data_IF_679509640975
#
_entry.id   IF_679509640975
#
_cell.length_a   1.000
_cell.length_b   1.000
_cell.length_c   1.000
_cell.angle_alpha   90.00
_cell.angle_beta   90.00
_cell.angle_gamma   90.00
#
_symmetry.space_group_name_H-M   'P 1'
#
loop_
_entity.id
_entity.type
_entity.pdbx_description
1 polymer ?
#
# COMPACT_ATOMS: atom_id res chain seq x y z
N UNK A 1 10.44 49.38 43.04
CA UNK A 1 8.47 48.67 43.14
C UNK A 1 7.97 49.65 42.19
N UNK A 2 7.35 48.97 41.14
CA UNK A 2 6.38 49.25 40.49
C UNK A 2 5.95 48.27 39.98
N UNK A 3 4.48 48.01 40.06
CA UNK A 3 4.04 46.48 40.05
C UNK A 3 3.80 45.92 38.54
N UNK A 4 4.44 44.89 38.48
CA UNK A 4 4.57 43.78 37.20
C UNK A 4 3.55 43.49 37.67
N UNK A 5 2.13 44.20 37.42
CA UNK A 5 0.60 43.01 37.75
C UNK A 5 -0.05 42.97 35.99
N UNK A 6 0.18 41.72 35.72
CA UNK A 6 -0.30 40.85 34.68
C UNK A 6 -1.12 41.91 34.12
N UNK A 7 -0.71 42.38 32.52
CA UNK A 7 -1.40 43.09 31.43
C UNK A 7 -2.32 41.42 30.51
N UNK A 8 -3.35 41.11 30.39
CA UNK A 8 -3.93 40.27 30.20
C UNK A 8 -4.53 41.05 28.67
N UNK A 9 -3.30 41.10 27.53
CA UNK A 9 -3.58 41.85 26.47
C UNK A 9 -3.89 41.29 25.53
N UNK A 10 -5.10 41.15 25.95
CA UNK A 10 -6.77 39.95 24.73
C UNK A 10 -6.84 41.18 23.25
N UNK A 11 -5.90 40.96 22.45
CA UNK A 11 -5.58 41.48 21.09
C UNK A 11 -7.16 41.12 19.85
N UNK A 12 -8.94 41.67 20.30
CA UNK A 12 -9.61 42.03 19.32
C UNK A 12 -10.16 42.90 18.05
N UNK A 13 -9.68 42.50 17.15
CA UNK A 13 -10.07 43.29 16.24
C UNK A 13 -11.14 43.09 14.90
N UNK A 14 -11.67 43.67 14.70
CA UNK A 14 -12.49 43.76 13.20
C UNK A 14 -12.33 44.85 11.72
N UNK A 15 -12.37 44.30 11.54
CA UNK A 15 -12.53 44.93 9.63
C UNK A 15 -11.09 45.90 9.66
N UNK A 16 -9.95 46.00 10.10
CA UNK A 16 -8.68 45.84 9.68
C UNK A 16 -8.23 45.54 8.75
N UNK A 17 -7.10 45.89 7.35
CA UNK A 17 -6.63 45.93 6.19
C UNK A 17 -5.44 44.52 6.80
N UNK A 18 -4.74 44.81 8.07
CA UNK A 18 -3.42 44.40 8.54
C UNK A 18 -3.44 44.57 10.42
N UNK A 19 -3.15 42.90 11.00
CA UNK A 19 -2.92 43.12 12.26
C UNK A 19 -1.20 42.50 12.18
N UNK A 20 -1.04 42.90 13.27
CA UNK A 20 0.31 42.35 13.88
C UNK A 20 0.44 42.09 15.14
N UNK A 21 0.61 41.05 15.92
CA UNK A 21 0.77 41.09 17.27
C UNK A 21 2.43 40.93 17.63
N UNK A 22 2.37 40.72 19.12
CA UNK A 22 3.79 40.26 19.67
C UNK A 22 3.77 40.39 21.12
N UNK A 23 4.11 38.94 21.43
CA UNK A 23 3.73 38.59 23.10
C UNK A 23 2.56 38.80 23.82
N UNK A 24 1.38 38.56 23.06
CA UNK A 24 -0.65 38.88 23.72
C UNK A 24 -0.73 37.02 24.09
N UNK A 25 -1.79 37.01 25.02
CA UNK A 25 -1.80 36.21 25.84
C UNK A 25 -2.60 35.12 24.80
N UNK A 26 -3.59 36.19 24.05
CA UNK A 26 -4.79 35.83 23.06
C UNK A 26 -4.78 36.85 21.83
N UNK A 27 -4.96 36.21 20.88
CA UNK A 27 -5.09 36.84 19.40
C UNK A 27 -5.87 36.77 18.68
N UNK A 28 -7.02 37.59 18.48
CA UNK A 28 -8.32 36.71 17.91
C UNK A 28 -8.29 37.49 16.47
N UNK A 29 -8.65 37.43 15.24
CA UNK A 29 -8.99 38.33 14.30
C UNK A 29 -10.51 38.19 13.48
N UNK A 30 -11.48 39.35 13.28
CA UNK A 30 -12.45 38.57 12.47
C UNK A 30 -12.78 39.87 10.73
N UNK A 31 -13.06 38.94 9.75
CA UNK A 31 -12.71 39.84 8.38
C UNK A 31 -11.75 41.06 8.41
N UNK A 32 -10.38 40.58 9.02
CA UNK A 32 -9.02 41.83 8.25
C UNK A 32 -8.40 40.85 7.54
N UNK A 33 -7.91 41.63 6.58
CA UNK A 33 -7.03 40.51 5.62
C UNK A 33 -6.09 40.03 6.27
N UNK A 34 -5.45 40.54 6.84
CA UNK A 34 -3.96 39.80 7.30
C UNK A 34 -4.00 39.43 8.97
N UNK A 35 -3.62 38.81 9.37
CA UNK A 35 -3.09 38.46 10.75
C UNK A 35 -1.96 37.85 11.12
N UNK A 36 -0.94 38.42 11.50
CA UNK A 36 0.26 37.94 12.07
C UNK A 36 0.42 38.24 13.61
N UNK A 37 0.77 36.86 14.18
CA UNK A 37 1.19 36.72 15.76
C UNK A 37 2.76 36.02 15.83
N UNK A 38 2.80 36.72 16.92
CA UNK A 38 4.57 36.04 17.68
C UNK A 38 4.79 35.72 18.95
N UNK A 39 4.80 34.78 19.63
CA UNK A 39 4.71 33.86 20.50
C UNK A 39 3.91 33.90 21.78
N UNK A 40 2.51 34.00 20.91
CA UNK A 40 1.05 34.02 21.41
C UNK A 40 0.61 32.94 22.06
N UNK A 41 -0.02 32.81 23.79
CA UNK A 41 -0.60 31.41 23.73
C UNK A 41 -1.57 31.05 22.63
N UNK A 42 -2.28 31.55 22.35
CA UNK A 42 -3.79 31.13 20.86
C UNK A 42 -3.58 32.28 20.27
N UNK A 43 -3.77 32.04 18.89
CA UNK A 43 -3.84 32.91 17.57
C UNK A 43 -5.02 32.07 16.96
N UNK A 44 -6.28 32.74 17.00
CA UNK A 44 -7.44 32.82 16.15
C UNK A 44 -7.69 33.62 15.27
N UNK A 45 -8.15 33.12 13.25
CA UNK A 45 -8.96 33.48 12.39
C UNK A 45 -9.90 33.21 12.15
N UNK A 46 -11.26 33.92 12.09
CA UNK A 46 -12.01 34.04 11.06
C UNK A 46 -12.33 34.89 9.86
N UNK A 47 -12.47 33.58 8.53
CA UNK A 47 -12.47 35.10 7.13
C UNK A 47 -11.32 35.14 6.58
N UNK A 48 -10.17 35.35 7.33
CA UNK A 48 -9.07 36.33 7.12
C UNK A 48 -8.50 35.67 5.08
N UNK A 49 -7.84 36.65 4.84
CA UNK A 49 -7.14 36.37 3.46
C UNK A 49 -6.12 35.55 4.25
N UNK A 50 -4.82 35.73 5.13
CA UNK A 50 -3.87 35.51 5.61
C UNK A 50 -3.63 34.87 7.29
N UNK A 51 -3.67 33.90 8.13
CA UNK A 51 -3.26 33.73 8.97
C UNK A 51 -2.04 32.71 9.05
N UNK A 52 -1.30 33.81 9.83
CA UNK A 52 0.21 33.45 9.98
C UNK A 52 0.77 33.34 12.08
N UNK A 53 1.13 32.29 13.12
CA UNK A 53 1.75 31.82 13.69
C UNK A 53 2.96 31.43 13.86
N UNK A 54 3.76 32.74 14.85
CA UNK A 54 5.12 32.02 15.19
C UNK A 54 5.37 31.76 16.32
N UNK A 55 5.89 30.58 16.87
CA UNK A 55 6.12 30.33 18.14
C UNK A 55 4.78 30.14 19.49
N UNK A 56 3.79 29.98 18.40
CA UNK A 56 2.21 30.27 19.13
C UNK A 56 1.88 28.85 19.75
N UNK A 57 1.47 28.54 20.81
CA UNK A 57 1.10 27.30 21.71
C UNK A 57 -0.16 26.66 20.55
N UNK A 58 -1.52 27.56 20.06
CA UNK A 58 -2.10 26.74 19.05
C UNK A 58 -2.43 28.39 18.11
N UNK A 59 -2.72 27.53 17.37
CA UNK A 59 -3.19 28.43 15.64
C UNK A 59 -4.37 27.92 15.40
N UNK A 60 -5.53 28.70 15.06
CA UNK A 60 -6.91 27.92 14.36
C UNK A 60 -7.22 28.59 13.44
N UNK A 61 -7.99 28.53 12.56
CA UNK A 61 -8.94 29.11 11.33
C UNK A 61 -10.14 28.30 11.27
N UNK A 62 -10.77 29.33 10.84
CA UNK A 62 -12.16 29.00 10.30
C UNK A 62 -12.13 30.15 8.56
N UNK A 63 -12.04 29.53 7.31
CA UNK A 63 -12.31 29.99 6.43
C UNK A 63 -11.26 31.31 5.81
N UNK A 64 -10.09 30.79 6.04
CA UNK A 64 -9.09 31.78 5.50
C UNK A 64 -8.44 31.39 4.08
N UNK A 65 -7.89 32.03 3.45
CA UNK A 65 -7.12 31.41 1.98
C UNK A 65 -6.30 30.70 2.17
N UNK A 66 -5.06 31.57 3.34
CA UNK A 66 -4.30 30.30 3.84
C UNK A 66 -3.81 30.72 5.50
N UNK A 67 -3.34 29.39 6.24
CA UNK A 67 -3.25 29.29 7.30
C UNK A 67 -1.90 28.78 7.59
N UNK A 68 -1.05 29.40 7.89
CA UNK A 68 0.80 28.91 8.20
C UNK A 68 0.97 28.53 9.51
N UNK A 69 1.80 28.26 10.16
CA UNK A 69 2.51 27.86 11.32
C UNK A 69 3.92 27.52 11.21
N UNK A 70 4.85 27.63 11.99
CA UNK A 70 6.05 27.26 12.25
C UNK A 70 6.14 27.37 14.35
N UNK A 71 7.07 25.87 14.40
CA UNK A 71 7.16 25.63 15.72
C UNK A 71 6.22 25.71 16.82
N UNK A 72 4.85 25.42 16.14
CA UNK A 72 3.76 25.43 17.07
C UNK A 72 3.04 24.13 17.53
N UNK A 73 2.18 24.40 18.45
CA UNK A 73 1.91 22.70 19.24
C UNK A 73 0.68 22.07 18.79
N UNK A 74 0.27 23.11 18.34
CA UNK A 74 -1.43 22.63 17.64
C UNK A 74 -1.51 23.75 16.47
N UNK A 75 -2.01 23.52 15.21
CA UNK A 75 -2.18 23.75 14.07
C UNK A 75 -3.50 23.25 13.21
N UNK A 76 -4.36 23.82 13.49
CA UNK A 76 -5.93 23.49 12.55
C UNK A 76 -6.64 24.42 11.95
N UNK A 77 -6.87 24.04 10.60
CA UNK A 77 -7.76 24.84 9.95
C UNK A 77 -9.01 24.17 9.59
N UNK A 78 -10.50 24.56 9.03
CA UNK A 78 -11.59 24.38 8.83
C UNK A 78 -12.00 25.30 7.94
N UNK A 79 -12.06 25.12 6.53
CA UNK A 79 -12.38 25.52 5.37
C UNK A 79 -11.45 26.26 4.70
N UNK A 80 -9.92 26.11 5.33
CA UNK A 80 -8.55 27.09 4.76
C UNK A 80 -7.96 26.84 3.48
N UNK A 81 -8.02 26.96 2.35
CA UNK A 81 -7.81 26.54 1.05
C UNK A 81 -6.38 26.41 0.96
N UNK A 82 -5.43 26.57 1.55
CA UNK A 82 -4.03 26.03 1.99
C UNK A 82 -3.37 25.78 3.24
N UNK A 83 -3.11 24.70 4.18
CA UNK A 83 -2.84 24.92 5.45
C UNK A 83 -0.82 23.77 5.49
N UNK A 84 -0.46 24.74 5.56
CA UNK A 84 1.02 24.55 5.61
C UNK A 84 1.87 24.52 7.11
N UNK A 85 2.66 23.70 7.66
CA UNK A 85 3.24 23.53 9.05
C UNK A 85 5.14 23.15 9.04
N UNK A 86 5.47 23.73 9.56
CA UNK A 86 6.89 23.29 9.84
C UNK A 86 6.98 23.14 11.86
N UNK A 87 7.51 21.52 12.20
CA UNK A 87 7.95 21.53 13.46
C UNK A 87 6.46 21.51 14.63
N UNK A 88 4.96 21.46 13.90
CA UNK A 88 3.86 21.35 14.97
C UNK A 88 3.97 20.10 15.46
N UNK A 89 3.67 19.75 16.86
CA UNK A 89 3.00 18.38 16.99
C UNK A 89 2.22 18.13 16.14
N UNK A 90 1.10 18.61 15.84
CA UNK A 90 -0.11 17.71 15.51
C UNK A 90 -0.53 18.95 14.79
N UNK A 91 -0.85 18.53 13.38
CA UNK A 91 -1.30 19.30 11.83
C UNK A 91 -3.10 18.58 11.69
N UNK A 92 -3.97 19.69 11.65
CA UNK A 92 -5.24 18.36 11.26
C UNK A 92 -5.75 19.53 9.99
N UNK A 93 -6.72 19.02 9.06
CA UNK A 93 -7.41 19.91 7.94
C UNK A 93 -8.61 19.55 8.07
N UNK A 94 -9.58 19.58 7.95
CA UNK A 94 -11.11 19.42 7.83
C UNK A 94 -12.01 20.21 6.86
N UNK A 95 -12.79 19.43 6.06
CA UNK A 95 -14.32 19.89 5.21
C UNK A 95 -14.20 20.80 3.89
N UNK A 96 -15.24 21.01 3.28
CA UNK A 96 -16.52 20.03 3.11
C UNK A 96 -17.20 19.95 1.69
N UNK A 97 -18.01 18.75 1.42
CA UNK A 97 -18.91 17.90 0.41
C UNK A 97 -19.36 18.93 -0.35
N UNK A 98 -19.58 20.38 -0.36
CA UNK A 98 -20.14 20.76 -1.37
C UNK A 98 -19.60 22.26 -1.92
N UNK A 99 -18.27 22.62 -1.46
CA UNK A 99 -17.25 23.77 -1.84
C UNK A 99 -16.04 23.50 -1.04
N UNK A 100 -15.05 23.24 -1.80
CA UNK A 100 -13.91 22.57 -1.97
C UNK A 100 -13.07 23.12 -0.22
N UNK A 101 -12.72 21.83 -0.03
CA UNK A 101 -12.12 22.19 1.48
C UNK A 101 -10.32 22.91 1.35
N UNK A 102 -9.79 22.66 2.23
CA UNK A 102 -8.20 22.70 2.20
C UNK A 102 -7.52 21.84 0.85
N UNK A 103 -7.32 22.63 -0.10
CA UNK A 103 -7.12 22.16 -2.01
C UNK A 103 -5.28 21.24 -1.29
N UNK A 104 -4.71 22.35 -0.43
CA UNK A 104 -3.29 21.78 -0.01
C UNK A 104 -3.17 21.18 1.63
N UNK A 105 -3.20 20.24 2.10
CA UNK A 105 -2.40 20.13 3.41
C UNK A 105 -0.81 19.35 3.52
N UNK A 106 -0.03 20.50 3.88
CA UNK A 106 1.41 19.81 4.00
C UNK A 106 2.13 19.88 5.28
N UNK A 107 2.91 19.15 5.88
CA UNK A 107 3.25 18.90 7.28
C UNK A 107 4.58 18.59 7.03
N UNK A 108 5.79 19.44 7.37
CA UNK A 108 7.37 19.08 7.56
C UNK A 108 7.45 18.54 9.12
N UNK A 109 7.98 17.38 9.37
CA UNK A 109 8.32 17.52 10.84
C UNK A 109 6.85 16.93 11.56
N UNK A 110 6.03 16.99 11.36
CA UNK A 110 5.21 16.98 12.14
C UNK A 110 4.74 15.52 13.30
N UNK A 111 4.48 15.52 14.31
CA UNK A 111 4.80 14.43 14.78
C UNK A 111 2.87 13.53 14.24
N UNK A 112 2.31 14.41 14.43
CA UNK A 112 0.93 13.95 13.72
C UNK A 112 0.47 14.83 12.51
N UNK A 113 -0.05 14.15 11.11
CA UNK A 113 -0.73 14.73 10.03
C UNK A 113 -1.97 13.99 9.86
N UNK A 114 -2.95 14.74 9.89
CA UNK A 114 -4.10 14.08 9.98
C UNK A 114 -4.91 15.04 8.83
N UNK A 115 -5.21 14.24 7.56
CA UNK A 115 -6.08 14.87 6.33
C UNK A 115 -7.27 14.05 6.47
N UNK A 116 -9.21 15.23 6.21
CA UNK A 116 -9.94 15.01 5.66
C UNK A 116 -10.62 15.25 4.49
N UNK A 117 -10.79 15.03 3.27
CA UNK A 117 -11.46 16.01 2.27
C UNK A 117 -10.91 16.33 1.65
N UNK A 118 -9.07 16.69 1.60
CA UNK A 118 -8.33 17.60 1.14
C UNK A 118 -8.13 16.93 -0.17
N UNK A 119 -7.66 17.44 -1.67
CA UNK A 119 -7.47 17.56 -2.67
C UNK A 119 -6.31 16.65 -2.73
N UNK A 120 -4.97 17.18 -2.01
CA UNK A 120 -3.76 17.04 -1.93
C UNK A 120 -3.51 16.71 -0.38
N UNK A 121 -2.18 15.77 0.25
CA UNK A 121 -2.13 15.69 1.12
C UNK A 121 -0.73 15.20 1.12
N UNK A 122 0.28 15.93 1.74
CA UNK A 122 1.77 15.54 1.41
C UNK A 122 2.43 15.75 3.33
N UNK A 123 3.09 14.87 3.61
CA UNK A 123 3.71 14.50 4.12
C UNK A 123 4.83 14.35 4.38
N UNK A 124 6.15 15.11 4.94
CA UNK A 124 7.42 14.52 5.48
C UNK A 124 8.14 14.57 6.78
N UNK A 125 8.54 13.59 7.06
CA UNK A 125 9.41 13.37 7.96
C UNK A 125 8.21 13.21 9.47
N UNK A 126 6.91 12.81 9.07
CA UNK A 126 6.12 12.38 10.44
C UNK A 126 6.03 11.17 11.33
N UNK A 127 5.74 11.35 12.55
CA UNK A 127 5.68 9.93 13.03
C UNK A 127 4.43 9.05 12.22
N UNK A 128 3.16 9.75 12.21
CA UNK A 128 1.80 9.04 11.70
C UNK A 128 1.14 10.35 10.49
N UNK A 129 0.97 9.67 9.44
CA UNK A 129 0.12 10.27 8.31
C UNK A 129 -0.78 9.83 8.47
N UNK A 130 -2.45 10.03 8.23
CA UNK A 130 -3.58 9.41 8.42
C UNK A 130 -4.32 10.50 7.37
N UNK A 131 -4.69 9.86 6.42
CA UNK A 131 -5.55 10.36 4.99
C UNK A 131 -7.24 9.17 4.75
N UNK A 132 -8.34 10.26 5.16
CA UNK A 132 -9.85 10.09 4.92
C UNK A 132 -9.90 11.10 3.40
N UNK A 133 -9.95 10.48 2.37
CA UNK A 133 -11.10 11.15 1.07
C UNK A 133 -10.01 12.07 0.18
N UNK A 134 -8.80 11.91 0.17
CA UNK A 134 -8.00 12.87 -1.13
C UNK A 134 -7.74 12.31 -1.60
N UNK A 135 -7.70 12.98 -2.89
CA UNK A 135 -7.29 12.61 -4.35
C UNK A 135 -5.86 11.88 -4.38
N UNK A 136 -4.97 12.67 -4.02
CA UNK A 136 -3.01 12.41 -3.75
C UNK A 136 -3.32 12.29 -2.07
N UNK A 137 -2.44 11.49 -2.06
CA UNK A 137 -1.77 10.75 -0.65
C UNK A 137 -0.29 10.83 -0.87
N UNK A 138 0.57 11.36 -0.22
CA UNK A 138 2.07 11.06 -0.65
C UNK A 138 2.82 11.26 0.98
N UNK A 139 3.57 10.32 1.27
CA UNK A 139 4.35 10.52 2.14
C UNK A 139 5.53 10.38 2.22
N UNK A 140 6.68 10.33 2.40
CA UNK A 140 7.80 10.34 2.64
C UNK A 140 8.39 10.45 4.07
N UNK A 141 9.26 9.04 4.65
CA UNK A 141 9.85 8.92 5.87
C UNK A 141 9.12 8.85 6.89
N UNK A 142 7.66 8.42 6.73
CA UNK A 142 6.80 8.43 7.96
C UNK A 142 7.61 6.75 8.85
N UNK A 143 6.84 6.84 9.66
CA UNK A 143 6.80 5.24 10.60
C UNK A 143 5.19 4.61 10.10
N UNK A 144 4.41 5.66 10.29
CA UNK A 144 2.77 4.82 9.56
C UNK A 144 2.43 5.77 8.65
N UNK A 145 1.71 5.24 7.58
CA UNK A 145 1.23 5.51 6.69
C UNK A 145 -0.18 5.04 6.29
N UNK A 146 -1.25 5.64 6.79
CA UNK A 146 -2.55 4.92 6.03
C UNK A 146 -3.28 5.91 5.90
N UNK A 147 -3.90 5.42 4.47
CA UNK A 147 -4.93 5.69 3.71
C UNK A 147 -6.27 5.37 3.47
N UNK A 148 -7.35 6.16 3.48
CA UNK A 148 -8.67 5.21 2.87
C UNK A 148 -9.55 6.36 1.76
N UNK A 149 -9.98 5.19 0.92
CA UNK A 149 -10.48 6.12 0.14
C UNK A 149 -9.95 7.10 -0.97
N UNK A 150 -8.32 7.05 -1.16
CA UNK A 150 -7.45 7.86 -1.47
C UNK A 150 -7.37 7.56 -3.39
N UNK A 151 -7.34 8.00 -4.30
CA UNK A 151 -7.43 8.34 -5.42
C UNK A 151 -5.92 7.29 -6.07
N UNK A 152 -4.74 8.23 -5.35
CA UNK A 152 -3.70 7.81 -5.68
C UNK A 152 -3.13 7.77 -4.10
N UNK A 153 -2.00 6.49 -3.77
CA UNK A 153 -1.61 6.68 -2.23
C UNK A 153 0.18 6.35 -2.82
N UNK A 154 0.40 6.92 -2.54
CA UNK A 154 2.35 7.02 -2.47
C UNK A 154 3.24 7.00 -1.24
N UNK A 155 3.93 5.96 -1.35
CA UNK A 155 4.83 5.95 -0.23
C UNK A 155 6.23 5.86 -0.52
N UNK A 156 7.31 6.84 0.25
CA UNK A 156 8.23 6.56 0.03
C UNK A 156 9.24 6.58 1.15
N UNK A 157 9.28 5.72 1.77
CA UNK A 157 10.41 4.60 2.95
C UNK A 157 9.51 4.31 4.52
N UNK A 158 8.10 4.22 4.11
CA UNK A 158 7.45 4.64 5.74
C UNK A 158 7.75 2.70 6.40
N UNK A 159 8.05 2.61 7.84
CA UNK A 159 7.70 1.02 8.52
C UNK A 159 6.79 0.52 8.10
N UNK A 160 5.03 1.33 7.63
CA UNK A 160 3.84 0.72 7.33
C UNK A 160 3.47 1.43 6.81
N UNK A 161 3.05 0.59 5.40
CA UNK A 161 1.83 1.33 4.67
C UNK A 161 0.35 0.84 4.87
N UNK A 162 -0.63 1.40 5.31
CA UNK A 162 -1.44 0.83 5.01
C UNK A 162 -3.02 1.28 4.06
N UNK A 163 -3.30 0.69 3.03
CA UNK A 163 -4.12 1.59 2.22
C UNK A 163 -5.34 0.72 2.01
N UNK A 164 -6.57 1.31 1.62
CA UNK A 164 -8.20 1.02 1.34
C UNK A 164 -9.21 1.85 0.55
N UNK A 165 -9.32 0.79 -0.53
CA UNK A 165 -10.21 1.43 -1.31
C UNK A 165 -9.37 2.81 -2.65
N UNK A 166 -8.10 2.44 -2.42
CA UNK A 166 -7.45 2.93 -3.52
C UNK A 166 -7.27 2.54 -5.18
N UNK A 167 -7.33 3.66 -5.81
CA UNK A 167 -7.13 3.25 -7.48
C UNK A 167 -5.72 2.96 -7.51
N UNK A 168 -4.65 3.13 -7.33
CA UNK A 168 -3.65 3.18 -7.19
C UNK A 168 -2.54 3.54 -6.14
N UNK A 169 -1.64 2.78 -5.64
CA UNK A 169 -1.27 1.80 -4.44
C UNK A 169 0.24 1.86 -4.68
N UNK A 170 1.40 3.01 -4.37
CA UNK A 170 2.59 2.62 -5.11
C UNK A 170 3.53 2.78 -3.69
N UNK A 171 3.96 1.93 -3.30
CA UNK A 171 5.36 1.86 -2.88
C UNK A 171 6.63 1.67 -3.17
N UNK A 172 7.46 2.32 -2.47
CA UNK A 172 9.08 2.39 -2.53
C UNK A 172 9.36 2.44 -0.89
N UNK A 173 10.30 0.81 -0.71
CA UNK A 173 10.59 0.40 0.29
C UNK A 173 10.08 0.41 1.60
N UNK A 174 8.80 0.62 2.11
CA UNK A 174 8.05 0.19 3.01
C UNK A 174 8.86 -1.22 4.06
N UNK A 175 8.52 -1.58 5.04
CA UNK A 175 9.00 -2.98 5.46
C UNK A 175 7.60 -3.60 5.29
N UNK A 176 6.45 -3.12 5.85
CA UNK A 176 4.91 -4.15 5.87
C UNK A 176 4.00 -3.04 4.70
N UNK A 177 3.86 -3.52 4.12
CA UNK A 177 2.93 -3.12 3.12
C UNK A 177 1.24 -3.99 2.78
N UNK A 178 0.66 -3.25 3.58
CA UNK A 178 -1.12 -3.59 2.99
C UNK A 178 -1.89 -3.44 2.12
N UNK A 179 -2.36 -4.19 1.28
CA UNK A 179 -3.95 -2.61 0.34
C UNK A 179 -5.17 -3.89 0.58
N UNK A 180 -6.31 -3.04 0.14
CA UNK A 180 -7.63 -3.71 0.50
C UNK A 180 -8.26 -2.96 -0.80
N UNK A 181 -9.15 -3.87 -1.65
CA UNK A 181 -9.95 -3.13 -2.82
C UNK A 181 -8.90 -2.04 -3.68
N UNK A 182 -7.54 -1.88 -3.84
CA UNK A 182 -6.90 -1.21 -4.92
C UNK A 182 -7.04 -2.04 -6.31
N UNK A 183 -7.08 -0.87 -7.05
CA UNK A 183 -7.03 -1.21 -9.20
C UNK A 183 -5.84 -2.28 -8.97
N UNK A 184 -4.70 -0.88 -8.84
CA UNK A 184 -3.31 -1.53 -8.73
C UNK A 184 -2.46 -1.39 -7.68
N UNK A 185 -1.79 -2.41 -7.62
CA UNK A 185 -0.82 -2.41 -6.07
C UNK A 185 0.26 -2.39 -6.41
N UNK A 186 1.16 -1.68 -6.78
CA UNK A 186 3.26 -2.03 -7.10
C UNK A 186 3.83 -1.62 -5.72
N UNK A 187 4.67 -2.48 -6.03
CA UNK A 187 5.50 -2.52 -4.65
C UNK A 187 7.26 -2.58 -5.06
N UNK A 188 7.65 -1.68 -4.68
CA UNK A 188 9.43 -1.82 -4.91
C UNK A 188 10.21 -1.57 -3.81
N UNK A 189 10.43 -2.59 -3.38
CA UNK A 189 11.42 -2.80 -2.05
C UNK A 189 10.73 -3.00 -0.66
N UNK A 190 9.81 -3.56 -1.04
CA UNK A 190 8.88 -4.23 0.49
C UNK A 190 9.56 -5.33 0.83
N UNK A 191 9.61 -5.67 2.18
CA UNK A 191 9.70 -7.13 2.85
C UNK A 191 8.60 -7.71 2.71
N UNK A 192 7.64 -7.24 3.09
CA UNK A 192 6.04 -8.12 3.04
C UNK A 192 5.06 -7.53 2.29
N UNK A 193 4.48 -7.94 1.59
CA UNK A 193 3.20 -7.59 1.02
C UNK A 193 2.15 -8.37 1.21
N UNK A 194 0.63 -7.81 1.17
CA UNK A 194 -0.52 -8.02 1.45
C UNK A 194 -1.31 -7.33 0.80
N UNK A 195 -2.00 -8.59 -0.36
CA UNK A 195 -3.19 -7.46 -1.20
C UNK A 195 -4.37 -8.22 -1.18
N UNK A 196 -5.53 -7.77 -1.06
CA UNK A 196 -6.67 -8.34 -0.98
C UNK A 196 -7.52 -7.54 -2.22
N UNK A 197 -8.37 -8.41 -3.08
CA UNK A 197 -9.06 -7.91 -4.13
C UNK A 197 -8.82 -6.94 -4.90
N UNK A 198 -7.18 -6.92 -5.18
CA UNK A 198 -6.44 -6.10 -6.33
C UNK A 198 -6.63 -6.66 -7.49
N UNK A 199 -7.14 -5.63 -8.59
CA UNK A 199 -7.00 -6.09 -10.19
C UNK A 199 -5.39 -6.47 -10.63
N UNK A 200 -4.62 -6.07 -10.18
CA UNK A 200 -2.96 -6.07 -10.33
C UNK A 200 -2.10 -5.94 -9.06
N UNK A 201 -1.43 -6.74 -8.72
CA UNK A 201 -0.76 -7.11 -7.09
C UNK A 201 0.70 -7.54 -8.30
N UNK A 202 1.89 -6.87 -7.66
CA UNK A 202 3.35 -7.21 -7.74
C UNK A 202 4.33 -6.94 -6.78
N UNK A 203 5.21 -6.95 -6.58
CA UNK A 203 6.50 -6.89 -6.06
C UNK A 203 7.09 -7.44 -4.60
N UNK A 204 7.91 -7.44 -3.84
CA UNK A 204 8.25 -7.69 -2.38
C UNK A 204 8.91 -9.14 -1.80
N UNK A 205 9.74 -9.47 -1.37
CA UNK A 205 10.40 -10.68 -1.31
C UNK A 205 9.25 -11.40 -0.55
N UNK A 206 8.84 -10.92 0.15
CA UNK A 206 7.39 -12.19 0.59
C UNK A 206 6.09 -11.76 0.21
N UNK A 207 5.29 -12.48 -0.78
CA UNK A 207 4.29 -11.58 -1.28
C UNK A 207 2.91 -12.46 -1.37
N UNK A 208 1.58 -12.05 -0.49
CA UNK A 208 0.85 -13.00 -0.54
C UNK A 208 -0.37 -11.81 -1.12
N UNK A 209 -1.39 -12.80 -2.43
CA UNK A 209 -2.48 -12.16 -2.56
C UNK A 209 -3.74 -12.97 -2.39
N UNK A 210 -5.07 -12.12 -2.14
CA UNK A 210 -6.14 -12.85 -2.33
C UNK A 210 -6.88 -12.40 -2.68
N UNK A 211 -7.63 -13.25 -4.00
CA UNK A 211 -8.53 -12.41 -5.00
C UNK A 211 -8.14 -11.65 -5.94
N UNK A 212 -7.25 -11.87 -6.61
CA UNK A 212 -6.71 -11.09 -7.86
C UNK A 212 -6.78 -11.07 -8.67
N UNK A 213 -6.38 -9.91 -9.85
CA UNK A 213 -7.05 -11.02 -11.04
C UNK A 213 -5.49 -11.08 -12.09
N UNK A 214 -4.52 -10.25 -11.52
CA UNK A 214 -2.91 -10.80 -11.87
C UNK A 214 -2.42 -10.74 -10.59
N UNK A 215 -1.51 -11.83 -10.62
CA UNK A 215 -0.69 -12.02 -9.24
C UNK A 215 1.10 -12.24 -9.68
N UNK A 216 1.56 -11.42 -9.70
CA UNK A 216 3.10 -11.54 -10.61
C UNK A 216 3.82 -11.58 -9.24
N UNK A 217 5.23 -12.36 -9.41
CA UNK A 217 6.22 -12.47 -8.11
C UNK A 217 7.31 -12.50 -9.25
N UNK A 218 8.15 -11.32 -8.96
CA UNK A 218 9.77 -12.00 -9.45
C UNK A 218 10.96 -11.79 -8.55
N UNK A 219 12.33 -12.95 -8.29
CA UNK A 219 12.87 -12.71 -7.65
C UNK A 219 12.22 -13.20 -6.05
N UNK A 220 11.45 -13.16 -5.86
CA UNK A 220 10.45 -13.25 -4.33
C UNK A 220 11.05 -14.59 -3.78
N UNK A 221 10.98 -14.43 -2.72
CA UNK A 221 11.31 -15.78 -1.18
C UNK A 221 10.09 -16.50 -1.33
N UNK A 222 8.92 -15.82 -1.31
CA UNK A 222 7.80 -16.97 -1.06
C UNK A 222 6.83 -15.79 -1.45
N UNK A 223 5.70 -16.98 -3.00
CA UNK A 223 4.75 -16.32 -3.33
C UNK A 223 3.82 -16.80 -3.11
N UNK A 224 2.65 -16.86 -2.65
CA UNK A 224 1.55 -16.96 -2.11
C UNK A 224 0.17 -16.49 -3.03
N UNK A 225 -0.29 -16.75 -3.74
CA UNK A 225 -1.78 -16.46 -4.57
C UNK A 225 -3.09 -17.55 -4.28
N UNK A 226 -4.45 -16.72 -3.85
CA UNK A 226 -5.66 -17.20 -3.35
C UNK A 226 -6.38 -17.08 -4.52
N UNK A 227 -7.09 -17.96 -5.36
CA UNK A 227 -8.17 -17.03 -6.11
C UNK A 227 -7.78 -15.97 -7.59
N UNK A 228 -6.58 -16.09 -7.40
CA UNK A 228 -5.94 -15.57 -8.66
C UNK A 228 -6.56 -16.05 -9.93
N UNK A 229 -6.68 -14.85 -10.92
CA UNK A 229 -7.36 -15.42 -12.49
C UNK A 229 -5.61 -15.84 -13.14
N UNK A 230 -4.62 -15.31 -13.15
CA UNK A 230 -3.50 -15.66 -13.12
C UNK A 230 -2.46 -15.43 -12.26
N UNK A 231 -1.71 -16.31 -11.78
CA UNK A 231 -0.46 -16.30 -10.80
C UNK A 231 0.50 -16.47 -11.90
N UNK A 232 1.39 -15.64 -11.65
CA UNK A 232 2.99 -15.88 -12.46
C UNK A 232 4.25 -15.37 -11.03
N UNK A 233 4.52 -16.21 -11.64
CA UNK A 233 6.25 -16.19 -10.81
C UNK A 233 7.40 -16.33 -11.79
N UNK A 234 8.46 -15.37 -11.58
CA UNK A 234 9.80 -15.39 -12.36
C UNK A 234 10.59 -15.74 -10.94
N UNK A 235 11.23 -17.12 -10.92
CA UNK A 235 12.30 -16.71 -9.70
C UNK A 235 11.67 -17.27 -8.70
N UNK A 236 11.08 -18.04 -7.52
CA UNK A 236 11.26 -17.86 -6.25
C UNK A 236 11.38 -19.01 -5.13
N UNK A 237 11.51 -19.48 -3.94
CA UNK A 237 12.06 -20.13 -2.85
C UNK A 237 10.81 -21.35 -3.34
N UNK A 238 9.55 -20.45 -3.28
CA UNK A 238 8.82 -21.11 -2.75
C UNK A 238 7.34 -20.83 -3.36
N UNK A 239 6.68 -21.25 -4.52
CA UNK A 239 5.15 -21.08 -5.04
C UNK A 239 4.17 -21.56 -4.20
N UNK A 240 3.10 -21.16 -4.08
CA UNK A 240 1.85 -21.79 -3.31
C UNK A 240 0.82 -20.88 -4.46
N UNK A 241 -0.32 -21.41 -5.50
CA UNK A 241 -1.57 -21.13 -5.92
C UNK A 241 -2.21 -22.02 -5.69
N UNK A 242 -3.35 -21.65 -4.73
CA UNK A 242 -4.98 -22.43 -4.78
C UNK A 242 -6.02 -21.84 -5.26
N UNK A 243 -6.57 -22.40 -6.60
CA UNK A 243 -7.93 -21.74 -7.15
C UNK A 243 -7.33 -20.70 -8.52
N UNK A 244 -6.62 -21.16 -8.66
CA UNK A 244 -5.98 -20.05 -9.98
C UNK A 244 -5.67 -20.30 -11.30
N UNK A 245 -6.72 -19.45 -12.05
CA UNK A 245 -6.99 -20.48 -13.54
C UNK A 245 -5.61 -20.63 -14.32
N UNK A 246 -5.06 -19.78 -13.64
CA UNK A 246 -3.24 -20.14 -14.96
C UNK A 246 -2.12 -19.90 -13.78
N UNK A 247 -1.75 -21.08 -13.37
CA UNK A 247 -0.28 -20.32 -12.54
C UNK A 247 0.44 -21.18 -13.28
N UNK A 248 1.54 -19.89 -13.35
CA UNK A 248 3.01 -20.58 -14.25
C UNK A 248 4.06 -19.78 -13.80
N UNK A 249 5.53 -20.77 -13.37
CA UNK A 249 6.43 -20.64 -12.99
C UNK A 249 7.06 -21.24 -13.64
N UNK A 250 8.34 -20.49 -13.38
CA UNK A 250 9.81 -19.86 -14.18
C UNK A 250 11.04 -20.11 -13.33
N UNK A 251 10.82 -21.07 -12.51
CA UNK A 251 12.28 -21.89 -11.57
C UNK A 251 11.99 -21.39 -10.28
N UNK A 252 11.11 -21.74 -9.67
CA UNK A 252 10.93 -22.02 -8.24
C UNK A 252 11.63 -23.36 -7.34
N UNK A 253 12.28 -23.34 -6.57
CA UNK A 253 12.55 -24.71 -5.89
C UNK A 253 11.48 -25.56 -5.77
N UNK A 254 10.04 -25.08 -5.13
CA UNK A 254 9.04 -25.77 -4.87
C UNK A 254 7.74 -24.61 -5.30
N UNK A 255 7.17 -25.91 -6.49
CA UNK A 255 5.83 -25.44 -6.69
C UNK A 255 5.00 -26.23 -6.27
N UNK A 256 3.29 -25.61 -5.71
CA UNK A 256 2.36 -26.16 -5.02
C UNK A 256 1.21 -25.61 -5.67
N UNK A 257 0.67 -26.26 -6.52
CA UNK A 257 -1.00 -26.15 -7.17
C UNK A 257 -1.32 -26.63 -6.86
N UNK A 258 -3.10 -25.87 -6.19
CA UNK A 258 -4.43 -26.93 -6.01
C UNK A 258 -5.43 -26.16 -7.04
N UNK A 259 -5.97 -27.19 -7.45
CA UNK A 259 -7.44 -26.34 -8.02
C UNK A 259 -7.52 -25.70 -9.74
N UNK A 260 -6.26 -25.46 -10.10
CA UNK A 260 -5.80 -24.93 -11.15
C UNK A 260 -6.32 -25.52 -12.27
N UNK A 261 -6.72 -24.50 -13.48
CA UNK A 261 -7.40 -25.12 -14.88
C UNK A 261 -6.07 -25.31 -15.54
N UNK A 262 -4.96 -24.55 -15.35
CA UNK A 262 -3.49 -24.85 -16.09
C UNK A 262 -2.59 -24.39 -15.01
N UNK A 263 -1.52 -25.69 -14.99
CA UNK A 263 -0.29 -25.33 -14.22
C UNK A 263 0.65 -25.76 -15.05
N UNK A 264 2.02 -24.74 -15.45
CA UNK A 264 2.90 -24.70 -16.17
C UNK A 264 4.11 -24.84 -15.04
N UNK A 265 5.13 -25.52 -14.86
CA UNK A 265 5.97 -25.54 -14.23
C UNK A 265 7.36 -25.61 -15.38
N UNK A 266 8.32 -24.64 -15.18
CA UNK A 266 9.54 -25.11 -15.65
C UNK A 266 10.65 -24.78 -14.88
N UNK A 267 11.42 -25.99 -14.70
CA UNK A 267 13.03 -25.41 -14.20
C UNK A 267 12.78 -25.80 -12.31
N UNK A 268 11.64 -26.03 -12.11
CA UNK A 268 11.11 -25.78 -10.73
C UNK A 268 11.66 -27.70 -9.89
N UNK A 269 12.36 -27.63 -8.55
CA UNK A 269 13.04 -28.85 -8.46
C UNK A 269 11.64 -29.74 -7.97
N UNK A 270 10.91 -29.08 -7.42
CA UNK A 270 9.31 -30.21 -7.13
C UNK A 270 8.36 -29.49 -7.54
N UNK A 271 7.52 -30.13 -8.30
CA UNK A 271 6.29 -29.73 -8.19
C UNK A 271 5.11 -30.60 -7.87
N UNK A 272 4.42 -30.41 -6.93
CA UNK A 272 2.72 -30.99 -6.54
C UNK A 272 1.99 -30.34 -7.06
N UNK A 273 1.29 -31.43 -7.50
CA UNK A 273 -0.35 -30.66 -7.99
C UNK A 273 -1.71 -31.39 -7.29
N UNK A 274 -2.49 -30.82 -6.90
CA UNK A 274 -3.51 -31.04 -6.33
C UNK A 274 -4.88 -30.98 -7.52
N UNK A 275 -4.99 -31.19 -8.38
CA UNK A 275 -6.18 -31.28 -9.29
C UNK A 275 -5.93 -29.93 -10.10
N UNK A 276 -5.84 -30.12 -11.27
CA UNK A 276 -5.85 -29.61 -12.82
C UNK A 276 -6.32 -29.94 -13.81
N UNK A 277 -6.38 -29.17 -14.46
CA UNK A 277 -7.19 -29.54 -16.20
C UNK A 277 -5.90 -30.17 -16.91
N UNK A 278 -4.73 -29.39 -16.57
CA UNK A 278 -3.82 -29.26 -17.74
C UNK A 278 -2.35 -28.91 -16.57
N UNK A 279 -1.52 -29.88 -16.82
CA UNK A 279 -0.39 -29.58 -16.24
C UNK A 279 0.55 -29.89 -17.27
N UNK A 280 1.83 -29.21 -17.30
CA UNK A 280 2.63 -29.84 -17.82
C UNK A 280 4.42 -29.04 -16.94
N UNK A 281 4.84 -29.65 -16.60
CA UNK A 281 6.20 -30.00 -16.28
C UNK A 281 7.46 -29.75 -17.26
N UNK A 282 8.54 -28.89 -16.95
CA UNK A 282 9.55 -29.26 -17.76
C UNK A 282 11.21 -28.81 -16.61
N UNK A 283 11.83 -29.73 -16.92
CA UNK A 283 13.35 -29.80 -15.96
C UNK A 283 13.14 -29.56 -15.02
N UNK A 284 12.37 -30.55 -14.32
CA UNK A 284 12.13 -30.79 -12.76
C UNK A 284 12.25 -32.25 -12.03
N UNK A 285 12.99 -32.41 -10.99
CA UNK A 285 13.38 -33.02 -10.08
C UNK A 285 12.33 -34.60 -9.66
N UNK A 286 11.34 -33.75 -9.26
CA UNK A 286 10.51 -34.49 -8.79
C UNK A 286 8.62 -33.93 -9.42
N UNK A 287 8.40 -34.74 -10.09
CA UNK A 287 6.98 -34.41 -9.80
C UNK A 287 5.64 -35.19 -9.45
N UNK A 288 4.92 -34.60 -8.52
CA UNK A 288 3.66 -35.57 -7.92
C UNK A 288 2.28 -34.52 -8.55
N UNK A 289 1.69 -35.99 -8.84
CA UNK A 289 0.37 -35.33 -9.49
C UNK A 289 -0.76 -36.22 -8.97
N UNK A 290 -1.57 -35.63 -8.28
CA UNK A 290 -2.66 -36.33 -7.37
C UNK A 290 -3.78 -36.31 -8.40
N UNK A 291 -4.26 -35.61 -9.19
CA UNK A 291 -4.90 -35.63 -10.61
C UNK A 291 -4.61 -34.74 -11.58
N UNK A 292 -4.97 -35.21 -12.89
CA UNK A 292 -4.93 -34.21 -14.05
C UNK A 292 -5.90 -34.92 -15.15
N UNK A 293 -6.54 -34.01 -15.94
CA UNK A 293 -6.92 -34.90 -17.22
C UNK A 293 -5.93 -34.61 -17.72
N UNK A 294 -4.66 -34.29 -18.21
CA UNK A 294 -3.46 -33.60 -19.27
C UNK A 294 -2.56 -33.57 -18.59
N UNK A 295 -1.27 -34.59 -18.07
CA UNK A 295 0.16 -34.22 -17.70
C UNK A 295 0.80 -34.62 -18.27
N UNK A 296 1.83 -33.60 -19.13
CA UNK A 296 2.85 -33.47 -19.78
C UNK A 296 4.03 -33.18 -18.87
N UNK A 297 5.39 -34.69 -18.42
CA UNK A 297 6.08 -33.98 -18.06
C UNK A 297 7.38 -34.29 -18.98
N UNK A 298 8.49 -33.10 -18.84
CA UNK A 298 9.82 -33.68 -19.84
C UNK A 298 10.92 -33.49 -18.58
N UNK A 299 11.90 -34.30 -19.01
CA UNK A 299 12.95 -34.19 -18.48
C UNK A 299 13.06 -34.55 -17.07
N UNK A 300 12.80 -35.41 -16.35
CA UNK A 300 12.71 -35.74 -14.80
C UNK A 300 13.81 -36.90 -14.27
N UNK A 301 13.73 -36.78 -12.52
CA UNK A 301 14.03 -37.78 -12.05
C UNK A 301 12.75 -38.78 -11.87
N UNK A 302 12.03 -38.30 -11.26
CA UNK A 302 10.49 -38.77 -10.72
C UNK A 302 9.43 -38.50 -11.18
N UNK A 303 8.30 -38.91 -11.93
CA UNK A 303 7.37 -38.26 -12.23
C UNK A 303 5.92 -39.42 -11.66
N UNK A 304 5.59 -39.19 -10.86
CA UNK A 304 4.19 -39.61 -10.50
C UNK A 304 3.25 -39.02 -10.47
N UNK A 305 1.80 -39.84 -11.14
CA UNK A 305 0.42 -40.10 -11.06
C UNK A 305 -0.18 -40.28 -10.92
N UNK A 306 -1.60 -40.26 -10.07
CA UNK A 306 -2.50 -41.10 -9.41
C UNK A 306 -3.46 -41.58 -10.42
N UNK A 307 -3.77 -40.15 -11.07
CA UNK A 307 -5.14 -40.68 -12.43
C UNK A 307 -4.88 -39.22 -12.78
N UNK A 308 -4.96 -39.49 -14.19
CA UNK A 308 -5.06 -38.98 -15.41
C UNK A 308 -6.05 -39.61 -16.67
N UNK A 309 -6.43 -38.46 -17.32
CA UNK A 309 -6.76 -39.31 -18.59
C UNK A 309 -5.69 -39.12 -19.55
N UNK A 310 -4.61 -38.71 -19.79
CA UNK A 310 -3.56 -38.37 -20.71
C UNK A 310 -2.31 -38.59 -19.56
N UNK A 311 -1.28 -39.13 -19.89
CA UNK A 311 -0.22 -39.04 -19.21
C UNK A 311 0.75 -39.40 -19.95
N UNK A 312 1.77 -38.40 -20.43
CA UNK A 312 3.36 -38.05 -21.67
C UNK A 312 4.49 -37.62 -20.81
N UNK A 313 5.32 -38.36 -20.58
CA UNK A 313 6.70 -38.65 -19.63
C UNK A 313 7.68 -38.77 -20.27
N UNK A 314 8.13 -37.91 -21.01
CA UNK A 314 9.63 -37.53 -21.95
C UNK A 314 11.01 -37.85 -20.97
N UNK A 315 11.69 -38.93 -20.87
CA UNK A 315 12.69 -38.39 -20.46
C UNK A 315 12.98 -38.56 -19.14
N UNK A 316 12.04 -39.26 -18.23
CA UNK A 316 12.11 -39.57 -17.11
C UNK A 316 13.02 -40.41 -16.64
N UNK A 317 13.43 -40.83 -15.51
CA UNK A 317 14.17 -41.93 -15.05
C UNK A 317 13.03 -42.60 -14.08
N UNK A 318 12.27 -42.38 -13.61
CA UNK A 318 10.90 -43.22 -13.17
C UNK A 318 9.49 -42.79 -13.45
N UNK A 319 8.76 -42.81 -14.47
CA UNK A 319 7.68 -42.89 -14.76
C UNK A 319 6.58 -43.49 -13.87
N UNK A 320 5.56 -43.00 -13.13
CA UNK A 320 4.62 -44.23 -12.56
C UNK A 320 3.50 -43.22 -12.86
N UNK A 321 2.37 -43.92 -13.64
CA UNK A 321 1.38 -43.46 -14.27
C UNK A 321 -0.25 -44.18 -13.64
N UNK A 322 -0.54 -44.49 -12.04
CA UNK A 322 -1.43 -45.41 -11.51
C UNK A 322 -2.99 -44.18 -12.01
N UNK A 323 -3.27 -45.75 -12.61
CA UNK A 323 -5.13 -45.11 -12.97
C UNK A 323 -5.21 -43.96 -14.10
N UNK A 324 -4.03 -44.06 -15.01
CA UNK A 324 -3.61 -43.29 -16.19
C UNK A 324 -4.48 -43.88 -17.06
N UNK A 325 -5.87 -43.57 -17.97
CA UNK A 325 -5.79 -44.10 -19.04
C UNK A 325 -5.32 -44.47 -19.92
N UNK A 326 -4.16 -43.28 -20.73
CA UNK A 326 -3.21 -43.07 -21.37
C UNK A 326 -2.15 -42.72 -21.11
N UNK A 327 -1.41 -43.75 -20.91
CA UNK A 327 0.21 -43.63 -20.60
C UNK A 327 1.30 -43.58 -21.67
N UNK A 328 2.08 -42.63 -22.00
CA UNK A 328 3.78 -42.79 -22.96
C UNK A 328 4.43 -42.43 -21.98
N UNK A 329 5.28 -43.16 -22.25
CA UNK A 329 6.56 -43.09 -21.40
C UNK A 329 8.10 -42.83 -22.57
N UNK A 330 8.36 -41.98 -23.31
CA UNK A 330 8.79 -42.42 -24.28
C UNK A 330 10.78 -41.94 -23.63
N UNK A 331 11.37 -42.51 -23.63
CA UNK A 331 13.30 -42.14 -23.46
C UNK A 331 13.11 -42.31 -21.93
N UNK A 332 11.75 -43.33 -20.95
CA UNK A 332 11.67 -42.83 -19.45
C UNK A 332 12.67 -44.75 -19.41
N UNK A 333 13.52 -44.78 -18.37
CA UNK A 333 14.64 -46.13 -17.90
C UNK A 333 12.88 -46.58 -17.12
N UNK A 334 12.63 -46.50 -16.26
CA UNK A 334 11.41 -47.32 -15.12
C UNK A 334 10.15 -47.10 -15.61
N UNK A 335 9.06 -47.51 -16.64
CA UNK A 335 7.73 -47.55 -16.80
C UNK A 335 6.47 -48.06 -16.12
N UNK A 336 6.09 -47.63 -15.02
CA UNK A 336 4.88 -48.84 -14.48
C UNK A 336 3.38 -47.91 -14.62
N UNK A 337 2.53 -49.10 -15.10
CA UNK A 337 1.27 -48.17 -15.44
C UNK A 337 0.71 -49.45 -14.40
N UNK A 338 -0.40 -49.44 -13.97
CA UNK A 338 -1.75 -49.94 -13.16
C UNK A 338 -2.74 -49.07 -12.84
#
# INVERSE_FOLDING_TARGET
MKDWNGIKLICYIKGSKYLNGNGSKYSNGKGSRYLNDKGSRSLNGKGLRYLNGKGSRYLNDKGSRSLNGKGLRYLNGKGSSYLNDKGSSYLNGKGSKYLNGSRYLNGKGSKYLNGKGSKYLNGNGSKYLNDEGSNYLNGKGSKYLNGNGSKYLNDEGSRYLNGKGSRYLNDKGSRYLNGKGSSYLNDKGSRYLNGKGSKYLNGSRYLNGKGSKYLNGKGSKYLNGNGSKYLNDEGSKYLNGNGSKYLNDEGSRYLNGKGSSYLNGKGSSFINDKGSKYLNGNGFKYLNDEGSRYLNGKGSKYLNCEKSKYLNGEGSKYLIGEGSRYLIGEGSRYLIGL
#
